data_IF_471023051117
#
_entry.id   IF_471023051117
#
_cell.length_a   1.000
_cell.length_b   1.000
_cell.length_c   1.000
_cell.angle_alpha   90.00
_cell.angle_beta   90.00
_cell.angle_gamma   90.00
#
_symmetry.space_group_name_H-M   'P 1'
#
loop_
_entity.id
_entity.type
_entity.pdbx_description
1 polymer ?
2 polymer ?
3 polymer ?
4 non-polymer ?
5 non-polymer ?
6 water ?
#
loop_
_entity_poly.entity_id
_entity_poly.type
_entity_poly.pdbx_seq_one_letter_code
_entity_poly.pdbx_strand_id
1 'polydeoxyribonucleotide' '(DG)(DG)(DG)(DG)(DT)(DG)(DT)(DG)(DG)(DT)(DA)(DG)' ?
2 'polydeoxyribonucleotide' '(DA)(DT)(DC)(DG)(DC)(DT)(DA)(DC)(DC)(DA)(DC)(DA)(DC)(DC)(DC)(DC)' ?
#
# COMPACT_ATOMS: atom_id res chain seq x y z
N UNK C 4 16.64 -11.91 -17.73
CA UNK C 4 15.46 -12.59 -18.24
C UNK C 4 14.65 -11.54 -18.98
N UNK C 5 14.57 -11.65 -20.31
CA UNK C 5 13.76 -10.74 -21.11
C UNK C 5 12.29 -11.12 -21.02
N UNK C 6 11.43 -10.17 -21.40
CA UNK C 6 9.99 -10.35 -21.28
C UNK C 6 9.43 -11.44 -22.19
N UNK C 7 10.16 -11.88 -23.23
CA UNK C 7 9.74 -13.01 -24.03
C UNK C 7 10.27 -14.35 -23.52
N UNK C 8 11.02 -14.36 -22.46
CA UNK C 8 11.51 -15.57 -21.82
C UNK C 8 10.42 -16.14 -20.90
N UNK C 9 10.21 -17.46 -20.91
CA UNK C 9 9.16 -18.02 -20.03
C UNK C 9 9.35 -17.69 -18.55
N UNK C 10 10.57 -17.43 -18.09
CA UNK C 10 10.82 -17.15 -16.68
C UNK C 10 10.63 -15.68 -16.30
N UNK C 11 10.18 -14.83 -17.23
CA UNK C 11 10.15 -13.40 -16.95
C UNK C 11 9.23 -13.06 -15.77
N UNK C 12 7.99 -13.54 -15.81
CA UNK C 12 7.06 -13.21 -14.73
C UNK C 12 7.59 -13.64 -13.38
N UNK C 13 8.17 -14.84 -13.30
CA UNK C 13 8.71 -15.32 -12.04
C UNK C 13 9.83 -14.41 -11.56
N UNK C 14 10.75 -14.06 -12.45
CA UNK C 14 11.87 -13.21 -12.11
C UNK C 14 11.40 -11.80 -11.76
N UNK C 15 10.46 -11.25 -12.52
CA UNK C 15 10.02 -9.89 -12.23
C UNK C 15 9.36 -9.81 -10.85
N UNK C 16 8.45 -10.73 -10.57
CA UNK C 16 7.77 -10.72 -9.28
C UNK C 16 8.74 -11.00 -8.12
N UNK C 17 9.71 -11.90 -8.33
CA UNK C 17 10.74 -12.12 -7.33
C UNK C 17 11.47 -10.84 -6.95
N UNK C 18 11.72 -9.94 -7.93
CA UNK C 18 12.50 -8.73 -7.66
C UNK C 18 11.68 -7.51 -7.29
N UNK C 19 10.39 -7.49 -7.65
CA UNK C 19 9.52 -6.32 -7.48
C UNK C 19 9.03 -6.20 -6.04
N UNK C 20 9.46 -5.13 -5.36
CA UNK C 20 8.94 -4.90 -4.01
C UNK C 20 7.47 -4.51 -4.02
N UNK C 21 7.01 -3.84 -5.08
CA UNK C 21 5.59 -3.52 -5.15
C UNK C 21 4.74 -4.78 -5.30
N UNK C 22 5.22 -5.75 -6.06
CA UNK C 22 4.54 -7.04 -6.09
C UNK C 22 4.51 -7.66 -4.69
N UNK C 23 5.67 -7.65 -4.00
CA UNK C 23 5.76 -8.24 -2.64
C UNK C 23 4.78 -7.56 -1.68
N UNK C 24 4.70 -6.22 -1.73
CA UNK C 24 3.77 -5.47 -0.89
C UNK C 24 2.33 -5.93 -1.10
N UNK C 25 1.89 -5.98 -2.35
CA UNK C 25 0.51 -6.39 -2.64
C UNK C 25 0.24 -7.83 -2.23
N UNK C 26 1.16 -8.74 -2.54
CA UNK C 26 0.97 -10.14 -2.20
C UNK C 26 0.92 -10.33 -0.68
N UNK C 27 1.82 -9.65 0.04
CA UNK C 27 1.81 -9.74 1.50
C UNK C 27 0.50 -9.21 2.06
N UNK C 28 0.04 -8.07 1.55
CA UNK C 28 -1.21 -7.51 2.02
C UNK C 28 -2.38 -8.46 1.75
N UNK C 29 -2.46 -9.01 0.53
CA UNK C 29 -3.52 -9.95 0.18
C UNK C 29 -3.49 -11.18 1.11
N UNK C 30 -2.29 -11.69 1.39
CA UNK C 30 -2.16 -12.86 2.25
C UNK C 30 -2.57 -12.56 3.70
N UNK C 31 -2.20 -11.39 4.25
CA UNK C 31 -2.67 -11.00 5.58
C UNK C 31 -4.20 -10.90 5.65
N UNK C 32 -4.83 -10.40 4.60
CA UNK C 32 -6.28 -10.30 4.62
C UNK C 32 -6.90 -11.69 4.58
N UNK C 33 -6.41 -12.54 3.70
CA UNK C 33 -6.90 -13.92 3.64
C UNK C 33 -6.77 -14.60 5.01
N UNK C 34 -5.64 -14.41 5.67
CA UNK C 34 -5.44 -15.03 6.99
C UNK C 34 -6.46 -14.51 8.00
N UNK C 35 -6.78 -13.23 7.92
CA UNK C 35 -7.75 -12.66 8.84
C UNK C 35 -9.09 -13.31 8.63
N UNK C 36 -9.52 -13.42 7.37
CA UNK C 36 -10.78 -14.07 7.08
C UNK C 36 -10.78 -15.52 7.54
N UNK C 37 -9.66 -16.22 7.33
CA UNK C 37 -9.61 -17.63 7.70
C UNK C 37 -9.68 -17.79 9.21
N UNK C 38 -8.94 -16.97 9.95
CA UNK C 38 -8.90 -17.05 11.40
C UNK C 38 -10.20 -16.61 12.05
N UNK C 39 -11.03 -15.86 11.35
CA UNK C 39 -12.24 -15.29 11.92
C UNK C 39 -13.51 -15.92 11.36
N UNK C 40 -13.38 -17.00 10.60
CA UNK C 40 -14.57 -17.57 9.97
C UNK C 40 -15.66 -17.86 10.95
N UNK C 41 -15.34 -18.18 12.21
CA UNK C 41 -16.33 -18.55 13.20
C UNK C 41 -16.64 -17.46 14.20
N UNK C 42 -15.83 -16.46 14.26
CA UNK C 42 -15.93 -15.47 15.31
C UNK C 42 -16.76 -14.30 14.84
N UNK C 43 -17.29 -13.62 15.82
CA UNK C 43 -18.04 -12.36 15.59
C UNK C 43 -17.09 -11.26 15.05
N UNK C 44 -16.04 -10.98 15.76
CA UNK C 44 -14.92 -10.19 15.24
C UNK C 44 -15.38 -8.86 14.61
N UNK C 45 -16.04 -8.03 15.40
CA UNK C 45 -16.34 -6.73 14.83
C UNK C 45 -16.86 -5.80 15.90
N UNK C 46 -16.56 -4.51 15.70
CA UNK C 46 -17.05 -3.48 16.58
C UNK C 46 -18.55 -3.34 16.38
N UNK C 47 -19.24 -3.08 17.47
CA UNK C 47 -20.67 -2.87 17.55
C UNK C 47 -20.95 -1.40 17.82
N UNK C 48 -22.16 -0.96 17.50
CA UNK C 48 -22.67 0.32 17.97
C UNK C 48 -22.44 0.50 19.46
N UNK C 49 -22.53 -0.60 20.21
CA UNK C 49 -22.44 -0.60 21.66
C UNK C 49 -21.02 -0.35 22.18
N UNK C 50 -20.02 -0.41 21.31
CA UNK C 50 -18.64 -0.32 21.75
C UNK C 50 -18.17 1.13 21.68
N UNK C 51 -17.46 1.54 22.70
CA UNK C 51 -16.63 2.73 22.62
C UNK C 51 -15.21 2.22 22.49
N UNK C 52 -14.50 2.71 21.48
CA UNK C 52 -13.21 2.13 21.13
C UNK C 52 -12.13 3.19 21.07
N UNK C 53 -10.92 2.71 21.30
CA UNK C 53 -9.69 3.43 21.07
C UNK C 53 -8.95 2.74 19.93
N UNK C 54 -8.34 3.54 19.06
CA UNK C 54 -7.58 3.07 17.90
C UNK C 54 -6.10 3.20 18.23
N UNK C 55 -5.38 2.12 18.11
CA UNK C 55 -3.93 2.10 18.19
C UNK C 55 -3.46 1.76 16.77
N UNK C 56 -2.96 2.76 16.06
CA UNK C 56 -2.40 2.59 14.71
C UNK C 56 -0.89 2.45 14.83
N UNK C 57 -0.41 1.27 14.50
CA UNK C 57 0.96 0.82 14.78
C UNK C 57 1.65 0.54 13.45
N UNK C 58 2.91 1.01 13.32
CA UNK C 58 3.61 0.94 12.03
C UNK C 58 5.12 0.98 12.22
N UNK C 59 5.83 0.09 11.51
CA UNK C 59 7.29 0.09 11.59
C UNK C 59 7.85 1.40 11.02
N UNK C 60 8.83 2.00 11.73
CA UNK C 60 9.60 3.11 11.18
C UNK C 60 10.59 2.72 10.08
N UNK C 61 10.49 3.41 8.94
CA UNK C 61 11.25 3.15 7.72
C UNK C 61 11.55 1.66 7.55
N UNK C 62 10.48 0.89 7.33
CA UNK C 62 10.51 -0.56 7.51
C UNK C 62 11.63 -1.25 6.74
N UNK C 63 11.63 -1.14 5.41
CA UNK C 63 12.65 -1.88 4.66
C UNK C 63 14.04 -1.42 5.08
N UNK C 64 14.23 -0.10 5.26
CA UNK C 64 15.55 0.42 5.63
C UNK C 64 16.01 -0.18 6.96
N UNK C 65 15.11 -0.22 7.95
CA UNK C 65 15.46 -0.76 9.26
C UNK C 65 15.83 -2.24 9.16
N UNK C 66 14.97 -3.03 8.55
CA UNK C 66 15.20 -4.47 8.48
C UNK C 66 16.44 -4.79 7.65
N UNK C 67 16.58 -4.13 6.49
CA UNK C 67 17.71 -4.41 5.61
C UNK C 67 19.03 -4.01 6.25
N UNK C 68 18.97 -2.98 7.10
CA UNK C 68 20.12 -2.63 7.92
C UNK C 68 20.40 -3.71 8.95
N UNK C 69 19.42 -4.07 9.76
CA UNK C 69 19.63 -5.08 10.79
C UNK C 69 20.12 -6.41 10.20
N UNK C 70 19.82 -6.67 8.92
CA UNK C 70 20.17 -7.92 8.25
C UNK C 70 21.28 -7.76 7.23
N UNK C 71 21.96 -6.60 7.22
CA UNK C 71 22.86 -6.29 6.12
C UNK C 71 24.03 -7.27 6.09
N UNK C 72 24.54 -7.50 4.89
CA UNK C 72 25.68 -8.38 4.66
C UNK C 72 26.91 -7.84 5.38
N UNK C 73 27.99 -8.62 5.34
CA UNK C 73 29.23 -8.20 5.98
C UNK C 73 29.81 -6.96 5.31
N UNK C 74 29.59 -6.82 4.00
CA UNK C 74 30.06 -5.62 3.30
C UNK C 74 29.55 -4.32 3.93
N UNK C 75 28.43 -4.33 4.68
CA UNK C 75 27.87 -3.13 5.28
C UNK C 75 27.98 -3.13 6.79
N UNK C 76 28.88 -3.99 7.31
CA UNK C 76 29.30 -4.08 8.70
C UNK C 76 29.29 -2.73 9.40
N UNK C 77 30.01 -1.79 8.80
CA UNK C 77 30.35 -0.53 9.42
C UNK C 77 29.21 0.50 9.41
N UNK C 78 28.20 0.28 8.58
CA UNK C 78 27.10 1.21 8.44
C UNK C 78 26.47 1.55 9.80
N UNK C 79 26.22 2.82 9.97
CA UNK C 79 25.62 3.36 11.18
C UNK C 79 24.20 3.84 10.93
N UNK C 80 23.20 3.13 11.47
CA UNK C 80 21.81 3.48 11.14
C UNK C 80 21.43 4.89 11.63
N UNK C 81 22.10 5.38 12.68
CA UNK C 81 21.72 6.66 13.27
C UNK C 81 22.48 7.84 12.71
N UNK C 82 23.58 7.60 11.98
CA UNK C 82 24.38 8.69 11.44
C UNK C 82 24.43 8.76 9.92
N UNK C 83 24.25 7.58 9.18
CA UNK C 83 24.39 7.59 7.72
C UNK C 83 23.02 7.65 7.03
N UNK C 84 22.92 8.33 5.89
CA UNK C 84 21.69 8.27 5.09
C UNK C 84 21.62 6.97 4.31
N UNK C 85 20.64 6.14 4.65
CA UNK C 85 20.51 4.79 4.13
C UNK C 85 19.21 4.70 3.33
N UNK C 86 19.29 4.06 2.17
CA UNK C 86 18.17 3.72 1.31
C UNK C 86 18.25 2.23 0.95
N UNK C 87 17.11 1.67 0.58
CA UNK C 87 17.00 0.32 0.04
C UNK C 87 16.53 0.45 -1.40
N UNK C 88 17.27 -0.18 -2.30
CA UNK C 88 17.01 -0.04 -3.75
C UNK C 88 17.81 -1.08 -4.52
N UNK C 89 17.35 -1.37 -5.74
CA UNK C 89 18.10 -2.27 -6.62
C UNK C 89 19.31 -1.60 -7.25
N UNK C 90 19.21 -0.31 -7.52
CA UNK C 90 20.04 0.28 -8.56
C UNK C 90 20.87 1.42 -8.04
N UNK C 91 21.37 2.24 -8.96
CA UNK C 91 22.29 3.33 -8.67
C UNK C 91 21.87 4.67 -9.25
N UNK C 92 20.89 4.71 -10.16
CA UNK C 92 20.47 5.94 -10.83
C UNK C 92 18.96 6.10 -10.79
N UNK C 93 18.26 5.60 -11.80
CA UNK C 93 16.82 5.80 -11.87
C UNK C 93 16.07 4.60 -11.29
N UNK C 94 16.48 4.29 -10.06
CA UNK C 94 16.00 3.17 -9.25
C UNK C 94 15.25 3.71 -8.04
N UNK C 95 14.07 3.15 -7.78
CA UNK C 95 13.28 3.63 -6.66
C UNK C 95 13.97 3.38 -5.32
N UNK C 96 13.95 4.39 -4.48
CA UNK C 96 14.19 4.26 -3.05
C UNK C 96 12.91 3.71 -2.42
N UNK C 97 12.91 2.39 -2.13
CA UNK C 97 11.74 1.78 -1.52
C UNK C 97 11.51 2.32 -0.12
N UNK C 98 12.60 2.52 0.66
CA UNK C 98 12.56 3.03 2.03
C UNK C 98 13.88 3.76 2.30
N UNK C 99 13.80 4.84 3.07
CA UNK C 99 14.96 5.59 3.51
C UNK C 99 14.81 5.87 5.01
N UNK C 100 15.96 5.86 5.71
CA UNK C 100 15.98 6.09 7.14
C UNK C 100 15.81 7.59 7.43
N UNK C 101 15.70 7.94 8.72
CA UNK C 101 15.32 9.33 9.02
C UNK C 101 16.49 10.27 8.88
N UNK C 102 17.72 9.77 8.94
CA UNK C 102 18.89 10.56 8.50
C UNK C 102 18.73 11.03 7.07
N UNK C 103 18.50 10.09 6.12
CA UNK C 103 18.24 10.50 4.75
C UNK C 103 17.11 11.51 4.65
N UNK C 104 16.03 11.32 5.40
CA UNK C 104 14.89 12.22 5.28
C UNK C 104 15.18 13.62 5.80
N UNK C 105 16.17 13.74 6.71
CA UNK C 105 16.64 15.04 7.20
C UNK C 105 17.20 15.90 6.09
N UNK C 106 17.62 15.28 4.97
CA UNK C 106 18.06 16.02 3.80
C UNK C 106 16.95 16.21 2.77
N UNK C 107 15.74 15.77 3.08
CA UNK C 107 14.63 15.87 2.16
C UNK C 107 14.39 14.66 1.29
N UNK C 108 15.12 13.58 1.47
CA UNK C 108 14.88 12.37 0.70
C UNK C 108 13.58 11.72 1.18
N UNK C 109 12.88 11.09 0.25
CA UNK C 109 11.56 10.51 0.50
C UNK C 109 11.46 9.14 -0.19
N UNK C 110 10.68 8.24 0.43
CA UNK C 110 10.34 6.98 -0.25
C UNK C 110 9.76 7.27 -1.62
N UNK C 111 10.17 6.49 -2.60
CA UNK C 111 9.71 6.63 -3.98
C UNK C 111 10.60 7.49 -4.86
N UNK C 112 11.50 8.27 -4.27
CA UNK C 112 12.45 9.02 -5.07
C UNK C 112 13.42 8.09 -5.80
N UNK C 113 13.87 8.54 -6.97
CA UNK C 113 14.98 7.87 -7.61
C UNK C 113 16.28 8.18 -6.88
N UNK C 114 17.18 7.19 -6.83
CA UNK C 114 18.49 7.39 -6.23
C UNK C 114 19.18 8.61 -6.85
N UNK C 115 19.08 8.73 -8.18
CA UNK C 115 19.58 9.87 -8.95
C UNK C 115 19.15 11.22 -8.33
N UNK C 116 17.89 11.32 -7.95
CA UNK C 116 17.28 12.55 -7.39
C UNK C 116 17.78 12.71 -5.96
N UNK C 117 17.80 11.62 -5.20
CA UNK C 117 18.15 11.71 -3.79
C UNK C 117 19.60 12.15 -3.60
N UNK C 118 20.50 11.63 -4.43
CA UNK C 118 21.93 11.95 -4.32
C UNK C 118 22.22 13.44 -4.43
N UNK C 119 21.41 14.18 -5.19
CA UNK C 119 21.61 15.61 -5.36
C UNK C 119 21.20 16.41 -4.14
N UNK C 120 20.52 15.79 -3.18
CA UNK C 120 20.09 16.43 -1.94
C UNK C 120 21.17 16.42 -0.89
N UNK C 121 22.27 15.73 -1.15
CA UNK C 121 23.28 15.50 -0.12
C UNK C 121 24.42 16.50 -0.30
N UNK C 122 24.94 17.08 0.78
CA UNK C 122 26.11 17.96 0.66
C UNK C 122 27.36 17.15 0.39
N UNK C 123 28.42 17.86 0.00
CA UNK C 123 29.69 17.21 -0.28
C UNK C 123 30.17 16.44 0.94
N UNK C 124 30.77 15.28 0.68
CA UNK C 124 31.29 14.42 1.71
C UNK C 124 30.27 13.53 2.39
N UNK C 125 29.00 13.81 2.23
CA UNK C 125 27.93 12.99 2.82
C UNK C 125 27.50 11.96 1.76
N UNK C 126 27.69 10.70 2.12
CA UNK C 126 27.55 9.61 1.16
C UNK C 126 26.28 8.80 1.43
N UNK C 127 25.48 8.60 0.37
CA UNK C 127 24.33 7.72 0.45
C UNK C 127 24.74 6.26 0.57
N UNK C 128 24.25 5.59 1.59
CA UNK C 128 24.39 4.14 1.73
C UNK C 128 23.16 3.47 1.11
N UNK C 129 23.40 2.52 0.21
CA UNK C 129 22.34 1.83 -0.53
C UNK C 129 22.43 0.36 -0.18
N UNK C 130 21.41 -0.16 0.46
CA UNK C 130 21.35 -1.53 0.90
C UNK C 130 20.40 -2.34 0.01
N UNK C 131 20.67 -3.63 -0.20
CA UNK C 131 19.78 -4.44 -1.04
C UNK C 131 18.53 -4.81 -0.27
N UNK C 132 17.53 -5.21 -1.03
CA UNK C 132 16.34 -5.77 -0.44
C UNK C 132 16.65 -7.09 0.27
N UNK C 133 15.92 -7.33 1.35
CA UNK C 133 15.93 -8.60 2.11
C UNK C 133 14.48 -9.06 2.29
N UNK C 134 13.88 -9.59 1.21
CA UNK C 134 12.44 -9.79 1.19
C UNK C 134 11.98 -10.79 2.23
N UNK C 135 12.72 -11.88 2.39
CA UNK C 135 12.32 -12.93 3.32
C UNK C 135 12.41 -12.43 4.77
N UNK C 136 13.42 -11.64 5.09
CA UNK C 136 13.49 -11.06 6.43
C UNK C 136 12.43 -10.00 6.65
N UNK C 137 12.05 -9.22 5.60
CA UNK C 137 10.92 -8.31 5.75
C UNK C 137 9.73 -9.13 6.23
N UNK C 138 9.51 -10.29 5.59
CA UNK C 138 8.38 -11.14 5.95
C UNK C 138 8.47 -11.64 7.39
N UNK C 139 9.66 -12.11 7.78
CA UNK C 139 9.87 -12.68 9.10
C UNK C 139 9.66 -11.65 10.19
N UNK C 140 10.12 -10.39 9.98
CA UNK C 140 9.93 -9.34 10.97
C UNK C 140 8.46 -9.01 11.10
N UNK C 141 7.74 -8.97 9.96
CA UNK C 141 6.30 -8.78 9.98
C UNK C 141 5.61 -9.88 10.79
N UNK C 142 6.03 -11.12 10.59
CA UNK C 142 5.44 -12.22 11.37
C UNK C 142 5.60 -11.97 12.88
N UNK C 143 6.79 -11.53 13.29
CA UNK C 143 7.07 -11.23 14.70
C UNK C 143 6.17 -10.11 15.20
N UNK C 144 6.02 -9.05 14.40
CA UNK C 144 5.07 -7.99 14.64
C UNK C 144 3.66 -8.50 14.90
N UNK C 145 3.09 -9.24 13.95
CA UNK C 145 1.70 -9.66 14.11
C UNK C 145 1.56 -10.66 15.26
N UNK C 146 2.56 -11.51 15.46
CA UNK C 146 2.51 -12.44 16.59
C UNK C 146 2.55 -11.70 17.94
N UNK C 147 3.40 -10.68 18.06
CA UNK C 147 3.45 -9.88 19.27
C UNK C 147 2.10 -9.23 19.53
N UNK C 148 1.51 -8.60 18.51
CA UNK C 148 0.22 -7.93 18.69
C UNK C 148 -0.85 -8.87 19.24
N UNK C 149 -0.92 -10.11 18.72
CA UNK C 149 -1.93 -11.05 19.19
C UNK C 149 -1.61 -11.53 20.60
N UNK C 150 -0.34 -11.82 20.87
CA UNK C 150 0.09 -12.33 22.18
C UNK C 150 -0.14 -11.36 23.33
N UNK C 151 -0.09 -10.06 23.06
CA UNK C 151 -0.34 -9.07 24.11
C UNK C 151 -1.74 -9.20 24.69
N UNK C 152 -2.69 -9.67 23.91
CA UNK C 152 -4.07 -9.86 24.37
C UNK C 152 -4.69 -8.58 24.94
N UNK C 153 -4.43 -7.45 24.29
CA UNK C 153 -5.01 -6.17 24.69
C UNK C 153 -5.98 -5.63 23.65
N UNK C 154 -6.12 -6.27 22.49
CA UNK C 154 -6.93 -5.75 21.39
C UNK C 154 -8.09 -6.68 21.09
N UNK C 155 -9.23 -6.07 20.80
CA UNK C 155 -10.43 -6.77 20.40
C UNK C 155 -10.47 -7.06 18.92
N UNK C 156 -9.72 -6.31 18.13
CA UNK C 156 -9.70 -6.45 16.68
C UNK C 156 -8.34 -5.95 16.21
N UNK C 157 -7.65 -6.79 15.47
CA UNK C 157 -6.37 -6.45 14.87
C UNK C 157 -6.54 -6.50 13.35
N UNK C 158 -6.46 -5.33 12.71
CA UNK C 158 -6.73 -5.20 11.28
C UNK C 158 -5.44 -5.01 10.51
N UNK C 159 -5.07 -5.90 9.58
CA UNK C 159 -3.83 -5.70 8.82
C UNK C 159 -4.01 -4.60 7.79
N UNK C 160 -3.09 -3.66 7.79
CA UNK C 160 -3.05 -2.62 6.77
C UNK C 160 -1.99 -2.96 5.73
N UNK C 161 -0.85 -3.43 6.19
CA UNK C 161 0.31 -3.68 5.35
C UNK C 161 1.20 -4.69 6.07
N UNK C 162 2.23 -5.14 5.37
CA UNK C 162 3.32 -5.92 5.91
C UNK C 162 3.81 -5.31 7.23
N UNK C 163 3.85 -3.98 7.33
CA UNK C 163 4.45 -3.35 8.50
C UNK C 163 3.48 -2.50 9.32
N UNK C 164 2.16 -2.74 9.21
CA UNK C 164 1.23 -1.75 9.73
C UNK C 164 -0.11 -2.39 10.05
N UNK C 165 -0.63 -2.04 11.21
CA UNK C 165 -1.91 -2.58 11.65
C UNK C 165 -2.70 -1.53 12.40
N UNK C 166 -4.01 -1.60 12.25
CA UNK C 166 -4.96 -0.83 13.06
C UNK C 166 -5.51 -1.79 14.10
N UNK C 167 -5.25 -1.48 15.36
CA UNK C 167 -5.61 -2.31 16.49
C UNK C 167 -6.63 -1.55 17.32
N UNK C 168 -7.71 -2.23 17.66
CA UNK C 168 -8.87 -1.62 18.29
C UNK C 168 -9.04 -2.21 19.67
N UNK C 169 -9.12 -1.33 20.68
CA UNK C 169 -9.43 -1.74 22.03
C UNK C 169 -10.80 -1.19 22.40
N UNK C 170 -11.69 -2.07 22.81
CA UNK C 170 -13.00 -1.65 23.28
C UNK C 170 -12.89 -1.34 24.75
N UNK C 171 -13.43 -0.19 25.14
CA UNK C 171 -13.39 0.32 26.51
C UNK C 171 -14.75 0.04 27.13
N UNK C 172 -14.83 -0.81 28.14
CA UNK C 172 -16.07 -0.89 28.90
C UNK C 172 -16.47 0.49 29.44
N UNK C 173 -17.80 0.73 29.51
CA UNK C 173 -18.37 1.92 30.19
C UNK C 173 -18.15 1.91 31.69
N UNK C 174 -17.94 0.69 32.24
CA UNK C 174 -17.37 0.38 33.54
C UNK C 174 -16.05 1.08 33.85
N UNK C 175 -15.33 1.45 32.80
CA UNK C 175 -13.88 1.64 32.89
C UNK C 175 -13.56 3.08 32.56
N UNK C 176 -12.70 3.66 33.38
CA UNK C 176 -12.21 5.01 33.19
C UNK C 176 -10.89 4.89 32.42
N UNK C 177 -10.98 5.02 31.10
CA UNK C 177 -9.75 5.12 30.32
C UNK C 177 -9.03 6.41 30.70
N UNK C 178 -7.70 6.36 30.64
CA UNK C 178 -6.86 7.52 30.90
C UNK C 178 -5.67 7.43 29.99
N UNK C 179 -5.04 8.59 29.76
CA UNK C 179 -3.85 8.60 28.92
C UNK C 179 -2.69 7.92 29.62
N UNK C 180 -2.71 7.88 30.95
CA UNK C 180 -1.70 7.12 31.68
C UNK C 180 -1.76 5.64 31.31
N UNK C 181 -2.96 5.06 31.25
CA UNK C 181 -3.07 3.68 30.76
C UNK C 181 -2.67 3.58 29.29
N UNK C 182 -3.08 4.54 28.45
CA UNK C 182 -2.76 4.48 27.02
C UNK C 182 -1.27 4.60 26.76
N UNK C 183 -0.57 5.44 27.52
CA UNK C 183 0.87 5.56 27.36
C UNK C 183 1.54 4.27 27.77
N UNK C 184 1.04 3.66 28.84
CA UNK C 184 1.59 2.38 29.24
C UNK C 184 1.42 1.36 28.12
N UNK C 185 0.24 1.29 27.52
CA UNK C 185 0.03 0.31 26.45
C UNK C 185 0.92 0.63 25.26
N UNK C 186 1.00 1.90 24.87
CA UNK C 186 1.91 2.26 23.79
C UNK C 186 3.33 1.80 24.08
N UNK C 187 3.81 2.01 25.31
CA UNK C 187 5.21 1.69 25.62
C UNK C 187 5.41 0.19 25.66
N UNK C 188 4.42 -0.55 26.19
CA UNK C 188 4.48 -2.01 26.13
C UNK C 188 4.60 -2.50 24.69
N UNK C 189 3.68 -2.04 23.83
CA UNK C 189 3.67 -2.48 22.44
C UNK C 189 5.04 -2.20 21.81
N UNK C 190 5.56 -0.98 21.99
CA UNK C 190 6.84 -0.61 21.35
C UNK C 190 7.99 -1.49 21.84
N UNK C 191 8.04 -1.75 23.13
CA UNK C 191 9.12 -2.54 23.69
C UNK C 191 9.00 -4.01 23.26
N UNK C 192 7.79 -4.57 23.35
CA UNK C 192 7.55 -5.96 22.98
C UNK C 192 7.83 -6.20 21.50
N UNK C 193 7.56 -5.21 20.67
CA UNK C 193 7.88 -5.39 19.25
C UNK C 193 9.37 -5.19 19.00
N UNK C 194 9.98 -4.21 19.66
CA UNK C 194 11.42 -4.04 19.57
C UNK C 194 12.13 -5.33 19.96
N UNK C 195 11.71 -5.93 21.09
CA UNK C 195 12.28 -7.21 21.51
C UNK C 195 11.96 -8.30 20.48
N UNK C 196 10.69 -8.46 20.14
CA UNK C 196 10.28 -9.56 19.28
C UNK C 196 10.88 -9.53 17.88
N UNK C 197 11.22 -8.35 17.37
CA UNK C 197 11.78 -8.19 16.04
C UNK C 197 13.29 -8.06 16.06
N UNK C 198 13.88 -8.17 17.25
CA UNK C 198 15.33 -7.97 17.45
C UNK C 198 15.82 -6.65 16.85
N UNK C 199 15.11 -5.58 17.18
CA UNK C 199 15.67 -4.26 17.02
C UNK C 199 14.91 -3.33 16.10
N UNK C 200 13.78 -3.75 15.55
CA UNK C 200 12.94 -2.84 14.77
C UNK C 200 12.13 -1.96 15.71
N UNK C 201 11.93 -0.71 15.32
CA UNK C 201 11.08 0.21 16.06
C UNK C 201 9.73 0.40 15.36
N UNK C 202 8.69 0.57 16.15
CA UNK C 202 7.40 0.99 15.61
C UNK C 202 7.01 2.31 16.28
N UNK C 203 6.25 3.10 15.55
CA UNK C 203 5.55 4.23 16.15
C UNK C 203 4.06 3.92 16.22
N UNK C 204 3.38 4.67 17.06
CA UNK C 204 2.00 4.41 17.36
C UNK C 204 1.27 5.74 17.47
N UNK C 205 0.15 5.81 16.75
CA UNK C 205 -0.81 6.88 16.91
C UNK C 205 -2.01 6.31 17.64
N UNK C 206 -2.48 7.05 18.65
CA UNK C 206 -3.55 6.60 19.54
C UNK C 206 -4.63 7.67 19.61
N UNK C 207 -5.86 7.29 19.26
CA UNK C 207 -6.96 8.24 19.25
C UNK C 207 -8.31 7.51 19.27
N UNK C 208 -9.38 8.29 19.25
CA UNK C 208 -10.74 7.77 19.11
C UNK C 208 -11.34 7.99 17.72
N UNK C 209 -10.53 8.23 16.69
CA UNK C 209 -10.98 8.08 15.31
C UNK C 209 -9.83 7.44 14.54
N UNK C 210 -10.15 6.77 13.44
CA UNK C 210 -9.08 6.25 12.59
C UNK C 210 -8.22 7.38 12.05
N UNK C 211 -8.86 8.47 11.63
CA UNK C 211 -8.10 9.52 10.95
C UNK C 211 -7.15 10.21 11.93
N UNK C 212 -7.58 10.46 13.16
CA UNK C 212 -6.68 11.07 14.13
C UNK C 212 -5.57 10.11 14.55
N UNK C 213 -5.86 8.81 14.65
CA UNK C 213 -4.80 7.83 14.96
C UNK C 213 -3.71 7.88 13.89
N UNK C 214 -4.13 8.05 12.61
CA UNK C 214 -3.20 8.12 11.48
C UNK C 214 -2.35 9.39 11.54
N UNK C 215 -2.97 10.53 11.82
CA UNK C 215 -2.22 11.76 12.00
C UNK C 215 -1.34 11.66 13.23
N UNK C 216 -1.84 11.12 14.34
CA UNK C 216 -1.02 10.95 15.54
C UNK C 216 0.20 10.09 15.25
N UNK C 217 0.01 9.06 14.43
CA UNK C 217 1.13 8.20 14.03
C UNK C 217 2.21 9.01 13.35
N UNK C 218 1.79 9.84 12.40
CA UNK C 218 2.72 10.72 11.70
C UNK C 218 3.47 11.62 12.67
N UNK C 219 2.74 12.22 13.62
CA UNK C 219 3.39 13.08 14.60
C UNK C 219 4.36 12.32 15.47
N UNK C 220 4.06 11.05 15.79
CA UNK C 220 4.89 10.26 16.68
C UNK C 220 6.25 9.91 16.08
N UNK C 221 6.36 9.81 14.77
CA UNK C 221 7.55 9.30 14.14
C UNK C 221 8.72 10.28 14.21
N UNK C 222 9.96 9.79 14.24
CA UNK C 222 10.33 8.38 14.36
C UNK C 222 10.42 7.83 15.80
N UNK C 223 10.09 6.55 15.98
CA UNK C 223 10.32 5.83 17.23
C UNK C 223 9.66 6.48 18.46
N UNK C 224 8.37 6.76 18.32
CA UNK C 224 7.63 7.38 19.39
C UNK C 224 6.18 6.99 19.35
N UNK C 225 5.42 7.61 20.23
CA UNK C 225 3.98 7.44 20.24
C UNK C 225 3.36 8.79 20.51
N UNK C 226 2.11 8.90 20.07
CA UNK C 226 1.36 10.13 20.27
C UNK C 226 -0.08 9.77 20.55
N UNK C 227 -0.61 10.36 21.62
CA UNK C 227 -2.01 10.20 22.01
C UNK C 227 -2.74 11.52 21.80
N UNK C 228 -3.64 11.57 20.84
CA UNK C 228 -4.42 12.79 20.60
C UNK C 228 -5.85 12.38 20.31
N UNK C 229 -6.72 12.59 21.31
CA UNK C 229 -8.14 12.31 21.15
C UNK C 229 -8.82 13.54 20.61
N UNK C 230 -10.03 13.37 20.14
CA UNK C 230 -10.79 14.54 19.64
C UNK C 230 -10.86 15.66 20.67
N UNK C 231 -10.99 15.29 21.95
CA UNK C 231 -11.03 16.23 23.07
C UNK C 231 -9.77 17.09 23.15
N UNK C 232 -8.66 16.58 22.62
CA UNK C 232 -7.36 17.23 22.70
C UNK C 232 -7.04 18.11 21.51
N UNK C 233 -7.91 18.21 20.50
CA UNK C 233 -7.53 18.89 19.27
C UNK C 233 -7.16 20.34 19.56
N UNK C 234 -6.25 20.88 18.77
CA UNK C 234 -5.73 22.22 18.98
C UNK C 234 -5.14 22.75 17.68
N UNK C 235 -5.00 24.07 17.61
CA UNK C 235 -4.30 24.67 16.48
C UNK C 235 -2.88 24.13 16.34
N UNK C 236 -2.20 23.92 17.47
CA UNK C 236 -0.85 23.37 17.45
C UNK C 236 -0.80 22.02 16.74
N UNK C 237 -1.78 21.16 17.01
CA UNK C 237 -1.86 19.87 16.32
C UNK C 237 -2.04 20.06 14.81
N UNK C 238 -3.08 20.74 14.40
CA UNK C 238 -3.35 20.86 12.96
C UNK C 238 -2.23 21.60 12.22
N UNK C 239 -1.55 22.54 12.90
CA UNK C 239 -0.45 23.27 12.31
C UNK C 239 0.73 22.38 11.99
N UNK C 240 0.78 21.18 12.59
CA UNK C 240 1.93 20.29 12.48
C UNK C 240 1.94 19.48 11.19
N UNK C 241 0.87 19.50 10.40
CA UNK C 241 0.70 18.58 9.28
C UNK C 241 0.61 19.30 7.95
N UNK C 242 1.23 18.69 6.94
CA UNK C 242 1.00 19.04 5.55
C UNK C 242 -0.34 18.47 5.07
N UNK C 243 -0.83 19.04 3.96
CA UNK C 243 -2.14 18.63 3.43
C UNK C 243 -2.16 17.16 3.06
N UNK C 244 -1.09 16.65 2.43
CA UNK C 244 -1.03 15.25 2.03
C UNK C 244 -0.56 14.32 3.16
N UNK C 245 -0.59 14.81 4.41
CA UNK C 245 -0.58 13.91 5.56
C UNK C 245 -1.96 13.31 5.83
N UNK C 246 -3.04 13.91 5.35
CA UNK C 246 -4.34 13.30 5.51
C UNK C 246 -4.40 12.04 4.65
N UNK C 247 -4.85 10.92 5.24
CA UNK C 247 -5.14 9.74 4.42
C UNK C 247 -6.13 10.12 3.32
N UNK C 248 -5.83 9.72 2.09
CA UNK C 248 -6.68 10.00 0.96
C UNK C 248 -6.29 11.20 0.14
N UNK C 249 -5.36 12.02 0.64
CA UNK C 249 -4.84 13.19 -0.07
C UNK C 249 -3.46 12.84 -0.61
N UNK C 250 -3.43 12.53 -1.91
CA UNK C 250 -2.22 12.38 -2.68
C UNK C 250 -1.94 13.62 -3.52
N UNK C 251 -1.01 13.46 -4.46
CA UNK C 251 -0.47 14.63 -5.15
C UNK C 251 -1.53 15.32 -5.99
N UNK C 252 -2.42 14.55 -6.64
CA UNK C 252 -3.44 15.20 -7.46
C UNK C 252 -4.42 16.00 -6.59
N UNK C 253 -4.90 15.42 -5.51
CA UNK C 253 -5.78 16.16 -4.61
C UNK C 253 -5.07 17.36 -3.99
N UNK C 254 -3.83 17.18 -3.55
CA UNK C 254 -3.05 18.31 -3.04
C UNK C 254 -3.03 19.47 -4.03
N UNK C 255 -2.69 19.20 -5.30
CA UNK C 255 -2.65 20.25 -6.32
C UNK C 255 -3.96 21.02 -6.37
N UNK C 256 -5.09 20.28 -6.36
CA UNK C 256 -6.41 20.92 -6.40
C UNK C 256 -6.68 21.75 -5.16
N UNK C 257 -6.32 21.23 -3.97
CA UNK C 257 -6.48 22.02 -2.77
C UNK C 257 -5.64 23.28 -2.81
N UNK C 258 -4.42 23.20 -3.34
CA UNK C 258 -3.55 24.38 -3.37
C UNK C 258 -4.06 25.42 -4.37
N UNK C 259 -4.57 24.96 -5.50
CA UNK C 259 -5.17 25.88 -6.45
C UNK C 259 -6.39 26.56 -5.82
N UNK C 260 -7.28 25.77 -5.19
CA UNK C 260 -8.56 26.32 -4.75
C UNK C 260 -8.44 27.19 -3.52
N UNK C 261 -7.54 26.88 -2.61
CA UNK C 261 -7.47 27.55 -1.32
C UNK C 261 -6.17 28.33 -1.12
N UNK C 262 -5.55 28.74 -2.22
CA UNK C 262 -4.43 29.68 -2.19
C UNK C 262 -3.22 29.11 -1.45
N UNK C 263 -2.87 27.88 -1.83
CA UNK C 263 -1.72 27.18 -1.28
C UNK C 263 -1.68 27.22 0.25
N UNK C 264 -2.65 26.59 0.91
CA UNK C 264 -2.48 26.27 2.34
C UNK C 264 -1.18 25.50 2.54
N UNK C 265 -0.45 25.79 3.62
CA UNK C 265 0.81 25.10 3.92
C UNK C 265 0.72 24.22 5.17
N UNK C 266 -0.47 24.04 5.73
CA UNK C 266 -0.69 23.12 6.84
C UNK C 266 -2.19 22.80 6.86
N UNK C 267 -2.53 21.71 7.55
CA UNK C 267 -3.94 21.40 7.73
C UNK C 267 -4.66 22.51 8.49
N UNK C 268 -3.94 23.22 9.38
CA UNK C 268 -4.52 24.40 10.03
C UNK C 268 -4.92 25.44 9.00
N UNK C 269 -4.04 25.75 8.03
CA UNK C 269 -4.39 26.73 7.00
C UNK C 269 -5.65 26.30 6.27
N UNK C 270 -5.73 25.02 5.91
CA UNK C 270 -6.86 24.55 5.13
C UNK C 270 -8.14 24.67 5.95
N UNK C 271 -8.06 24.27 7.20
CA UNK C 271 -9.22 24.21 8.07
C UNK C 271 -9.77 25.59 8.38
N UNK C 272 -8.89 26.60 8.43
CA UNK C 272 -9.34 27.97 8.62
C UNK C 272 -9.92 28.59 7.34
N UNK C 273 -9.54 28.10 6.17
CA UNK C 273 -9.93 28.73 4.91
C UNK C 273 -11.11 28.06 4.22
N UNK C 274 -11.32 26.78 4.42
CA UNK C 274 -12.20 26.09 3.51
C UNK C 274 -13.65 26.32 3.88
N UNK C 275 -14.52 26.08 2.89
CA UNK C 275 -15.92 25.75 3.07
C UNK C 275 -16.22 24.40 2.44
N UNK C 276 -17.17 23.66 3.03
CA UNK C 276 -17.54 22.35 2.50
C UNK C 276 -17.87 22.40 1.03
N UNK C 277 -18.63 23.39 0.60
CA UNK C 277 -19.05 23.41 -0.79
C UNK C 277 -17.88 23.70 -1.72
N UNK C 278 -17.04 24.67 -1.36
CA UNK C 278 -15.85 24.90 -2.17
C UNK C 278 -14.96 23.66 -2.20
N UNK C 279 -14.81 22.99 -1.05
CA UNK C 279 -14.06 21.74 -1.02
C UNK C 279 -14.62 20.74 -2.02
N UNK C 280 -15.94 20.50 -1.94
CA UNK C 280 -16.57 19.53 -2.82
C UNK C 280 -16.40 19.90 -4.28
N UNK C 281 -16.50 21.19 -4.60
CA UNK C 281 -16.24 21.65 -5.95
C UNK C 281 -14.81 21.39 -6.36
N UNK C 282 -13.88 21.47 -5.42
CA UNK C 282 -12.46 21.36 -5.75
C UNK C 282 -12.05 19.91 -6.02
N UNK C 283 -12.46 19.00 -5.14
CA UNK C 283 -11.95 17.63 -5.13
C UNK C 283 -13.04 16.59 -5.24
N UNK C 284 -14.30 16.98 -5.28
CA UNK C 284 -15.37 16.02 -5.48
C UNK C 284 -16.19 15.86 -4.22
N UNK C 285 -17.39 15.31 -4.38
CA UNK C 285 -18.35 15.32 -3.28
C UNK C 285 -17.92 14.41 -2.15
N UNK C 286 -17.57 13.17 -2.45
CA UNK C 286 -17.28 12.24 -1.34
C UNK C 286 -15.90 12.54 -0.71
N UNK C 287 -14.94 12.79 -1.56
CA UNK C 287 -13.61 13.09 -1.05
C UNK C 287 -13.72 14.39 -0.27
N UNK C 288 -14.47 15.40 -0.77
CA UNK C 288 -14.64 16.66 -0.07
C UNK C 288 -15.30 16.48 1.28
N UNK C 289 -16.34 15.64 1.35
CA UNK C 289 -16.95 15.34 2.64
C UNK C 289 -15.96 14.63 3.55
N UNK C 290 -15.16 13.72 2.99
CA UNK C 290 -14.18 13.00 3.80
C UNK C 290 -13.19 13.97 4.43
N UNK C 291 -12.59 14.83 3.62
CA UNK C 291 -11.64 15.82 4.11
C UNK C 291 -12.30 16.75 5.14
N UNK C 292 -13.50 17.27 4.82
CA UNK C 292 -14.23 18.09 5.80
C UNK C 292 -14.35 17.38 7.14
N UNK C 293 -14.81 16.13 7.12
CA UNK C 293 -14.96 15.40 8.37
C UNK C 293 -13.61 15.16 9.03
N UNK C 294 -12.59 14.83 8.24
CA UNK C 294 -11.25 14.63 8.80
C UNK C 294 -10.73 15.86 9.53
N UNK C 295 -10.98 17.05 8.98
CA UNK C 295 -10.51 18.29 9.58
C UNK C 295 -11.23 18.57 10.91
N UNK C 296 -12.25 17.79 11.22
CA UNK C 296 -12.92 17.79 12.50
C UNK C 296 -12.45 16.63 13.37
N UNK C 297 -11.47 15.87 12.90
CA UNK C 297 -11.01 14.69 13.61
C UNK C 297 -11.88 13.45 13.47
N UNK C 298 -12.82 13.46 12.53
CA UNK C 298 -13.85 12.44 12.42
C UNK C 298 -13.71 11.59 11.16
N UNK C 299 -14.03 10.32 11.30
CA UNK C 299 -14.04 9.38 10.20
C UNK C 299 -15.31 9.53 9.35
N UNK C 300 -15.20 9.21 8.06
CA UNK C 300 -16.37 9.16 7.18
C UNK C 300 -16.98 7.75 7.17
N UNK C 301 -18.19 7.65 6.62
CA UNK C 301 -18.90 6.37 6.65
C UNK C 301 -18.08 5.25 6.02
N UNK C 302 -17.43 5.56 4.89
CA UNK C 302 -16.69 4.54 4.16
C UNK C 302 -15.54 4.02 4.98
N UNK C 303 -14.81 4.91 5.65
CA UNK C 303 -13.66 4.49 6.45
C UNK C 303 -14.07 3.64 7.64
N UNK C 304 -15.29 3.87 8.17
CA UNK C 304 -15.74 3.14 9.36
C UNK C 304 -16.08 1.68 9.06
N UNK C 305 -16.38 1.36 7.80
CA UNK C 305 -16.79 0.00 7.46
C UNK C 305 -15.77 -1.03 7.89
N UNK C 306 -14.48 -0.66 7.92
CA UNK C 306 -13.48 -1.64 8.33
C UNK C 306 -13.69 -2.03 9.79
N UNK C 307 -14.28 -1.15 10.60
CA UNK C 307 -14.52 -1.45 12.01
C UNK C 307 -15.78 -2.28 12.17
N UNK C 308 -16.84 -1.89 11.47
CA UNK C 308 -18.15 -2.48 11.67
C UNK C 308 -18.34 -3.76 10.86
N UNK C 309 -17.62 -3.93 9.73
CA UNK C 309 -17.78 -5.13 8.91
C UNK C 309 -16.46 -5.49 8.24
N UNK C 310 -15.43 -5.76 9.05
CA UNK C 310 -14.11 -6.03 8.48
C UNK C 310 -14.11 -7.20 7.50
N UNK C 311 -14.94 -8.21 7.73
CA UNK C 311 -14.88 -9.38 6.81
C UNK C 311 -15.27 -8.95 5.41
N UNK C 312 -16.28 -8.12 5.24
CA UNK C 312 -16.65 -7.67 3.91
C UNK C 312 -15.63 -6.67 3.32
N UNK C 313 -15.07 -5.79 4.15
CA UNK C 313 -14.03 -4.90 3.63
C UNK C 313 -12.84 -5.72 3.13
N UNK C 314 -12.40 -6.72 3.91
CA UNK C 314 -11.14 -7.39 3.61
C UNK C 314 -11.30 -8.50 2.57
N UNK C 315 -12.53 -8.82 2.20
CA UNK C 315 -12.80 -9.86 1.21
C UNK C 315 -12.37 -9.39 -0.19
N UNK C 316 -11.65 -10.24 -0.92
CA UNK C 316 -11.12 -9.90 -2.25
C UNK C 316 -12.27 -9.88 -3.25
N UNK C 317 -12.41 -8.83 -4.05
CA UNK C 317 -13.47 -8.69 -5.05
C UNK C 317 -12.94 -8.73 -6.49
N UNK C 318 -11.63 -8.61 -6.68
CA UNK C 318 -11.04 -8.71 -8.01
C UNK C 318 -9.66 -9.29 -7.85
N UNK C 319 -9.08 -9.68 -8.98
CA UNK C 319 -7.75 -10.29 -9.00
C UNK C 319 -7.07 -9.85 -10.29
N UNK C 320 -5.82 -9.36 -10.22
CA UNK C 320 -5.15 -8.93 -11.44
C UNK C 320 -3.65 -9.03 -11.30
N UNK C 321 -2.95 -8.89 -12.42
CA UNK C 321 -1.52 -8.63 -12.46
C UNK C 321 -1.26 -7.39 -13.32
N UNK C 322 -0.21 -6.68 -12.99
CA UNK C 322 0.23 -5.53 -13.76
C UNK C 322 1.71 -5.69 -14.05
N UNK C 323 2.09 -5.55 -15.30
CA UNK C 323 3.52 -5.55 -15.66
C UNK C 323 3.78 -4.36 -16.59
N UNK C 324 4.40 -3.30 -16.04
CA UNK C 324 4.66 -2.02 -16.70
C UNK C 324 6.14 -1.67 -16.63
N UNK C 325 6.98 -2.70 -16.53
CA UNK C 325 8.43 -2.62 -16.54
C UNK C 325 9.00 -3.83 -17.29
N UNK C 326 10.01 -3.59 -18.15
CA UNK C 326 10.59 -4.62 -18.96
C UNK C 326 9.82 -5.07 -20.18
N UNK C 327 8.75 -4.34 -20.55
CA UNK C 327 7.88 -4.74 -21.65
C UNK C 327 8.46 -4.20 -22.96
N UNK C 328 9.06 -5.12 -23.74
CA UNK C 328 9.67 -4.81 -25.05
C UNK C 328 9.43 -6.03 -25.94
N UNK C 329 8.34 -6.01 -26.69
CA UNK C 329 8.01 -7.09 -27.59
C UNK C 329 8.18 -6.63 -29.03
N UNK C 330 8.63 -7.57 -29.90
CA UNK C 330 8.88 -7.35 -31.32
C UNK C 330 7.69 -7.71 -32.21
N UNK C 331 6.80 -8.60 -31.77
CA UNK C 331 5.74 -9.08 -32.62
C UNK C 331 4.58 -9.55 -31.74
N UNK C 332 3.45 -9.79 -32.39
CA UNK C 332 2.23 -10.17 -31.69
C UNK C 332 2.29 -11.59 -31.17
N UNK C 333 3.04 -12.49 -31.84
CA UNK C 333 3.22 -13.84 -31.31
C UNK C 333 3.75 -13.78 -29.89
N UNK C 334 4.75 -12.93 -29.65
CA UNK C 334 5.36 -12.87 -28.34
C UNK C 334 4.44 -12.21 -27.34
N UNK C 335 3.70 -11.18 -27.76
CA UNK C 335 2.70 -10.57 -26.88
C UNK C 335 1.65 -11.62 -26.46
N UNK C 336 1.14 -12.40 -27.42
CA UNK C 336 0.13 -13.41 -27.11
C UNK C 336 0.64 -14.46 -26.13
N UNK C 337 1.89 -14.91 -26.29
CA UNK C 337 2.47 -15.89 -25.37
C UNK C 337 2.59 -15.30 -23.97
N UNK C 338 2.94 -14.03 -23.89
CA UNK C 338 3.03 -13.41 -22.58
C UNK C 338 1.66 -13.29 -21.95
N UNK C 339 0.65 -12.92 -22.73
CA UNK C 339 -0.72 -12.87 -22.22
C UNK C 339 -1.12 -14.26 -21.68
N UNK C 340 -0.76 -15.32 -22.42
CA UNK C 340 -1.05 -16.68 -21.97
C UNK C 340 -0.37 -17.01 -20.65
N UNK C 341 0.91 -16.65 -20.50
CA UNK C 341 1.62 -16.88 -19.25
C UNK C 341 0.96 -16.13 -18.10
N UNK C 342 0.49 -14.89 -18.35
CA UNK C 342 -0.16 -14.09 -17.34
C UNK C 342 -1.49 -14.70 -16.93
N UNK C 343 -2.28 -15.17 -17.92
CA UNK C 343 -3.53 -15.86 -17.61
C UNK C 343 -3.31 -17.12 -16.78
N UNK C 344 -2.31 -17.92 -17.13
CA UNK C 344 -1.94 -19.11 -16.35
C UNK C 344 -1.67 -18.75 -14.91
N UNK C 345 -0.85 -17.71 -14.68
CA UNK C 345 -0.53 -17.27 -13.33
C UNK C 345 -1.80 -16.87 -12.60
N UNK C 346 -2.64 -16.06 -13.25
CA UNK C 346 -3.85 -15.56 -12.60
C UNK C 346 -4.80 -16.69 -12.25
N UNK C 347 -4.94 -17.65 -13.15
CA UNK C 347 -5.81 -18.78 -12.90
C UNK C 347 -5.27 -19.64 -11.77
N UNK C 348 -3.95 -19.76 -11.61
CA UNK C 348 -3.45 -20.50 -10.46
C UNK C 348 -3.90 -19.81 -9.17
N UNK C 349 -3.83 -18.47 -9.12
CA UNK C 349 -4.31 -17.74 -7.95
C UNK C 349 -5.82 -17.83 -7.79
N UNK C 350 -6.59 -17.78 -8.90
CA UNK C 350 -8.04 -17.89 -8.82
C UNK C 350 -8.45 -19.25 -8.28
N UNK C 351 -7.74 -20.29 -8.71
CA UNK C 351 -8.09 -21.61 -8.25
C UNK C 351 -7.71 -21.82 -6.79
N UNK C 352 -6.61 -21.22 -6.36
CA UNK C 352 -6.26 -21.24 -4.93
C UNK C 352 -7.36 -20.67 -4.03
N UNK C 353 -8.09 -19.65 -4.49
CA UNK C 353 -9.18 -19.08 -3.69
C UNK C 353 -10.53 -19.70 -4.02
N UNK C 354 -10.54 -20.74 -4.85
CA UNK C 354 -11.76 -21.47 -5.16
C UNK C 354 -12.85 -20.58 -5.73
N UNK C 355 -12.51 -19.77 -6.74
CA UNK C 355 -13.48 -18.90 -7.39
C UNK C 355 -13.41 -19.06 -8.91
N UNK C 356 -14.43 -18.56 -9.58
CA UNK C 356 -14.44 -18.37 -11.02
C UNK C 356 -14.56 -16.88 -11.29
N UNK C 357 -14.51 -16.49 -12.57
CA UNK C 357 -14.66 -15.09 -12.94
C UNK C 357 -15.68 -14.96 -14.06
N UNK C 358 -16.46 -13.88 -14.01
CA UNK C 358 -17.44 -13.58 -15.05
C UNK C 358 -17.12 -12.33 -15.85
N UNK C 359 -16.00 -11.65 -15.56
CA UNK C 359 -15.68 -10.42 -16.27
C UNK C 359 -14.20 -10.16 -16.18
N UNK C 360 -13.58 -9.84 -17.31
CA UNK C 360 -12.14 -9.68 -17.38
C UNK C 360 -11.87 -8.39 -18.12
N UNK C 361 -10.68 -7.86 -17.90
CA UNK C 361 -10.20 -6.64 -18.52
C UNK C 361 -8.75 -6.82 -18.92
N UNK C 362 -8.40 -6.27 -20.08
CA UNK C 362 -7.03 -6.03 -20.44
C UNK C 362 -6.81 -4.53 -20.52
N UNK C 363 -5.74 -4.09 -19.89
CA UNK C 363 -5.34 -2.71 -19.89
C UNK C 363 -3.91 -2.69 -20.44
N UNK C 364 -3.56 -1.68 -21.20
CA UNK C 364 -2.21 -1.58 -21.72
C UNK C 364 -1.74 -0.14 -21.64
N UNK C 365 -0.42 -0.01 -21.59
CA UNK C 365 0.31 1.24 -21.71
C UNK C 365 0.97 1.24 -23.08
N UNK C 366 0.76 2.29 -23.85
CA UNK C 366 1.40 2.48 -25.14
C UNK C 366 2.27 3.74 -25.14
N UNK C 367 3.48 3.62 -25.67
CA UNK C 367 4.37 4.78 -25.81
C UNK C 367 3.63 5.98 -26.42
N UNK C 368 3.76 7.13 -25.78
CA UNK C 368 3.26 8.36 -26.37
C UNK C 368 3.97 8.63 -27.71
N UNK C 369 3.21 9.13 -28.68
CA UNK C 369 3.73 9.31 -30.03
C UNK C 369 5.05 10.05 -30.06
N UNK C 370 5.22 11.03 -29.16
CA UNK C 370 6.40 11.89 -29.13
C UNK C 370 7.35 11.53 -27.99
N UNK C 371 7.20 10.31 -27.42
CA UNK C 371 8.04 9.89 -26.31
C UNK C 371 9.18 9.02 -26.81
N UNK C 372 10.36 9.13 -26.22
CA UNK C 372 11.48 8.31 -26.73
C UNK C 372 11.20 6.81 -26.57
N UNK C 373 11.70 6.05 -27.54
CA UNK C 373 11.61 4.59 -27.52
C UNK C 373 12.24 4.01 -26.27
N UNK C 374 13.37 4.57 -25.84
CA UNK C 374 14.08 4.16 -24.63
C UNK C 374 13.86 5.27 -23.61
N UNK C 375 13.02 5.07 -22.60
CA UNK C 375 12.73 6.18 -21.64
C UNK C 375 13.87 6.41 -20.66
N UNK C 376 13.81 7.49 -19.89
CA UNK C 376 14.90 7.72 -18.91
C UNK C 376 15.14 6.55 -17.98
N UNK C 377 14.09 5.87 -17.50
CA UNK C 377 14.30 4.72 -16.63
C UNK C 377 14.58 3.48 -17.47
N UNK C 378 15.70 2.83 -17.22
CA UNK C 378 15.99 1.55 -17.89
C UNK C 378 14.81 0.58 -17.79
N UNK C 379 14.33 0.14 -18.96
CA UNK C 379 13.21 -0.81 -19.12
C UNK C 379 11.88 -0.26 -18.60
N UNK C 380 11.81 1.03 -18.36
CA UNK C 380 10.59 1.67 -17.90
C UNK C 380 9.55 1.73 -18.97
N UNK C 381 8.31 1.92 -18.52
CA UNK C 381 7.28 2.24 -19.48
C UNK C 381 7.37 3.66 -20.13
N UNK C 382 8.03 4.63 -19.40
CA UNK C 382 8.11 6.00 -19.89
C UNK C 382 6.72 6.65 -19.96
N UNK C 383 6.67 7.77 -20.69
CA UNK C 383 5.42 8.49 -20.85
C UNK C 383 4.54 7.69 -21.81
N UNK C 384 3.35 7.29 -21.36
CA UNK C 384 2.46 6.45 -22.15
C UNK C 384 1.04 6.99 -22.12
N UNK C 385 0.26 6.48 -23.04
CA UNK C 385 -1.19 6.58 -23.08
C UNK C 385 -1.76 5.24 -22.65
N UNK C 386 -2.84 5.27 -21.88
CA UNK C 386 -3.47 4.07 -21.34
C UNK C 386 -4.71 3.71 -22.13
N UNK C 387 -4.93 2.40 -22.32
CA UNK C 387 -6.12 1.90 -22.99
C UNK C 387 -6.63 0.67 -22.24
N UNK C 388 -7.95 0.57 -22.07
CA UNK C 388 -8.57 -0.55 -21.35
C UNK C 388 -9.80 -1.02 -22.09
N UNK C 389 -10.05 -2.34 -22.09
CA UNK C 389 -11.33 -2.85 -22.56
C UNK C 389 -11.67 -4.07 -21.71
N UNK C 390 -12.94 -4.23 -21.38
CA UNK C 390 -13.39 -5.34 -20.58
C UNK C 390 -14.39 -6.19 -21.37
N UNK C 391 -14.64 -7.39 -20.84
CA UNK C 391 -15.56 -8.30 -21.47
C UNK C 391 -16.26 -9.19 -20.45
N UNK C 392 -17.59 -9.21 -20.51
CA UNK C 392 -18.38 -10.10 -19.69
C UNK C 392 -18.39 -11.50 -20.32
N UNK C 393 -18.07 -12.50 -19.52
CA UNK C 393 -17.96 -13.86 -20.05
C UNK C 393 -19.30 -14.60 -20.13
N UNK C 394 -20.30 -14.16 -19.39
CA UNK C 394 -21.57 -14.85 -19.39
C UNK C 394 -21.55 -15.90 -18.30
N UNK C 395 -21.18 -17.13 -18.67
CA UNK C 395 -21.01 -18.16 -17.66
C UNK C 395 -19.68 -17.96 -16.92
N UNK C 396 -19.70 -17.80 -15.59
CA UNK C 396 -18.45 -17.67 -14.84
C UNK C 396 -17.56 -18.86 -15.10
N UNK C 397 -16.28 -18.61 -15.23
CA UNK C 397 -15.40 -19.72 -15.60
C UNK C 397 -14.03 -19.53 -14.98
N UNK C 398 -13.30 -20.62 -14.93
CA UNK C 398 -11.86 -20.63 -14.67
C UNK C 398 -11.09 -21.29 -15.82
N UNK C 399 -11.71 -21.42 -17.01
CA UNK C 399 -11.11 -22.19 -18.11
C UNK C 399 -10.10 -21.34 -18.84
N UNK C 400 -8.87 -21.82 -18.89
CA UNK C 400 -7.79 -21.11 -19.57
C UNK C 400 -8.19 -20.79 -21.00
N UNK C 401 -8.72 -21.78 -21.73
CA UNK C 401 -9.02 -21.58 -23.14
C UNK C 401 -9.94 -20.41 -23.38
N UNK C 402 -11.01 -20.31 -22.58
CA UNK C 402 -11.93 -19.19 -22.72
C UNK C 402 -11.26 -17.87 -22.38
N UNK C 403 -10.60 -17.82 -21.21
CA UNK C 403 -10.10 -16.56 -20.70
C UNK C 403 -8.93 -16.06 -21.54
N UNK C 404 -7.97 -16.91 -21.83
CA UNK C 404 -6.81 -16.47 -22.60
C UNK C 404 -7.21 -16.05 -24.01
N UNK C 405 -8.12 -16.81 -24.64
CA UNK C 405 -8.63 -16.41 -25.95
C UNK C 405 -9.25 -15.01 -25.92
N UNK C 406 -10.12 -14.74 -24.94
CA UNK C 406 -10.77 -13.43 -24.87
C UNK C 406 -9.78 -12.32 -24.51
N UNK C 407 -8.78 -12.61 -23.68
CA UNK C 407 -7.74 -11.62 -23.40
C UNK C 407 -6.97 -11.25 -24.67
N UNK C 408 -6.60 -12.24 -25.46
CA UNK C 408 -5.85 -11.94 -26.68
C UNK C 408 -6.72 -11.16 -27.65
N UNK C 409 -8.01 -11.46 -27.69
CA UNK C 409 -8.94 -10.69 -28.51
C UNK C 409 -9.09 -9.26 -28.00
N UNK C 410 -9.21 -9.08 -26.68
CA UNK C 410 -9.20 -7.76 -26.12
C UNK C 410 -7.98 -6.97 -26.55
N UNK C 411 -6.80 -7.61 -26.51
CA UNK C 411 -5.59 -6.95 -26.96
C UNK C 411 -5.75 -6.46 -28.41
N UNK C 412 -6.21 -7.34 -29.28
CA UNK C 412 -6.36 -6.95 -30.69
C UNK C 412 -7.33 -5.76 -30.88
N UNK C 413 -8.38 -5.67 -30.07
CA UNK C 413 -9.28 -4.54 -30.28
C UNK C 413 -8.65 -3.23 -29.86
N UNK C 414 -7.60 -3.23 -29.03
CA UNK C 414 -7.04 -1.96 -28.58
C UNK C 414 -6.04 -1.40 -29.59
N UNK C 415 -5.63 -2.18 -30.58
CA UNK C 415 -4.86 -1.66 -31.69
C UNK C 415 -3.44 -1.24 -31.37
N UNK C 416 -2.85 -1.76 -30.32
CA UNK C 416 -1.48 -1.36 -29.97
C UNK C 416 -0.47 -2.17 -30.77
N UNK C 417 0.36 -1.57 -31.59
CA UNK C 417 1.43 -2.32 -32.23
C UNK C 417 2.34 -2.93 -31.17
N UNK C 418 2.77 -4.19 -31.35
CA UNK C 418 3.62 -4.81 -30.31
C UNK C 418 4.83 -3.98 -29.91
N UNK C 419 5.53 -3.37 -30.86
CA UNK C 419 6.72 -2.62 -30.51
C UNK C 419 6.44 -1.32 -29.76
N UNK C 420 5.19 -0.84 -29.75
CA UNK C 420 4.79 0.34 -29.01
C UNK C 420 4.25 0.00 -27.61
N UNK C 421 3.99 -1.27 -27.31
CA UNK C 421 3.55 -1.70 -25.99
C UNK C 421 4.63 -1.47 -24.93
N UNK C 422 4.22 -0.89 -23.79
CA UNK C 422 5.11 -0.63 -22.67
C UNK C 422 4.57 -1.16 -21.35
N UNK C 423 3.40 -1.78 -21.37
CA UNK C 423 2.81 -2.30 -20.16
C UNK C 423 1.52 -3.03 -20.38
N UNK C 424 1.25 -4.00 -19.51
CA UNK C 424 0.04 -4.80 -19.62
C UNK C 424 -0.53 -5.10 -18.25
N UNK C 425 -1.83 -4.96 -18.10
CA UNK C 425 -2.52 -5.47 -16.91
C UNK C 425 -3.59 -6.48 -17.37
N UNK C 426 -3.68 -7.57 -16.63
CA UNK C 426 -4.68 -8.62 -16.88
C UNK C 426 -5.55 -8.70 -15.63
N UNK C 427 -6.85 -8.55 -15.80
CA UNK C 427 -7.70 -8.41 -14.63
C UNK C 427 -8.89 -9.34 -14.70
N UNK C 428 -9.22 -9.95 -13.57
CA UNK C 428 -10.50 -10.64 -13.33
C UNK C 428 -11.34 -9.72 -12.45
N UNK C 429 -12.31 -9.03 -13.06
CA UNK C 429 -12.98 -7.95 -12.34
C UNK C 429 -14.09 -8.41 -11.41
N UNK C 430 -14.74 -9.52 -11.75
CA UNK C 430 -15.82 -10.04 -10.93
C UNK C 430 -15.52 -11.50 -10.61
N UNK C 431 -15.61 -11.84 -9.33
CA UNK C 431 -15.32 -13.17 -8.84
C UNK C 431 -16.60 -13.79 -8.30
N UNK C 432 -16.73 -15.10 -8.46
CA UNK C 432 -17.95 -15.86 -8.25
C UNK C 432 -17.62 -17.08 -7.41
N UNK C 433 -18.38 -17.29 -6.34
CA UNK C 433 -18.04 -18.42 -5.46
C UNK C 433 -18.23 -19.75 -6.22
N UNK C 434 -17.49 -20.74 -5.77
CA UNK C 434 -17.70 -22.14 -6.20
C UNK C 434 -18.31 -22.85 -4.97
N UNK C 435 -19.51 -23.38 -5.17
CA UNK C 435 -20.12 -24.08 -4.06
C UNK C 435 -19.98 -25.58 -4.28
N UNK C 436 -20.58 -26.35 -3.32
CA UNK C 436 -20.66 -27.81 -3.56
C UNK C 436 -21.59 -28.32 -4.72
N UNK C 437 -22.63 -27.50 -5.00
CA UNK C 437 -23.61 -27.81 -6.04
C UNK C 437 -23.11 -27.18 -7.36
N UNK C 438 -22.78 -28.05 -8.29
CA UNK C 438 -22.40 -27.60 -9.65
C UNK C 438 -23.24 -28.23 -10.78
N UNK C 439 -24.42 -28.68 -10.42
CA UNK C 439 -25.33 -29.27 -11.38
C UNK C 439 -26.10 -28.11 -12.03
N UNK C 440 -25.80 -27.89 -13.27
CA UNK C 440 -26.54 -26.86 -13.99
C UNK C 440 -26.69 -27.28 -15.45
N UNK C 441 -27.89 -27.14 -15.97
CA UNK C 441 -28.16 -27.37 -17.40
C UNK C 441 -27.95 -26.04 -18.14
X LIG D 1 3.24 1.12 6.51
X LIG E 1 -1.86 10.99 2.21
X LIG F 1 6.08 2.18 8.07
X LIG G 1 7.31 1.05 0.17
X LIG G 1 7.95 1.08 -1.17
X LIG G 1 7.74 2.26 -2.01
X LIG G 1 7.02 3.38 -1.52
X LIG G 1 6.42 3.37 -0.17
X LIG G 1 6.59 2.18 0.69
X LIG G 1 8.58 0.19 -1.63
X LIG G 1 6.88 4.54 -2.32
X LIG G 1 7.51 -0.11 1.06
X LIG G 1 8.90 0.19 1.76
X LIG G 1 8.49 0.77 3.09
X LIG G 1 7.42 -0.01 3.40
X LIG G 1 6.63 -0.15 2.01
X LIG G 1 9.47 0.46 4.14
X LIG G 1 6.33 0.44 4.30
X LIG G 1 5.78 1.62 3.74
X LIG G 1 5.53 2.89 4.72
X LIG G 1 4.87 2.49 5.99
X LIG G 1 4.73 3.92 3.92
X LIG G 1 6.95 3.60 4.91
X LIG G 1 8.28 3.32 5.76
X LIG G 1 8.00 2.25 6.77
X LIG G 1 9.49 3.07 4.87
X LIG G 1 8.52 4.72 6.49
X LIG G 1 7.59 5.45 7.64
X LIG G 1 6.35 4.64 7.89
X LIG G 1 8.41 5.52 8.90
X LIG G 1 7.30 6.83 7.08
X LIG G 1 5.94 4.11 0.14
X LIG G 1 6.22 2.15 1.55
X LIG G 1 7.22 4.55 -3.11
X LIG G 1 6.42 5.21 -2.03
X LIG G 1 7.47 -0.96 0.60
X LIG G 1 9.41 0.84 1.25
X LIG G 1 9.39 -0.63 1.88
X LIG G 1 8.34 1.73 2.99
X LIG G 1 7.87 -0.75 3.82
X LIG G 1 6.68 0.62 5.19
X LIG G 1 5.65 -0.25 4.36
#
# INVERSE_FOLDING_TARGET
KRIVACDDPDFLTSYFAHSRLHHLSAWKANLKDKFLNENIHKYTKITDKDTYIIFHIDFDCFFATVAYLCRSSSFSACDFKRDPIVVCHGTKNSDIASCNYVARSYGIKNGMWVSQAEKMLPNGIKLISLPYTFEQFQLKSEAFYSTLKRLNIFNLILPISIDEAVCVRIIPDNIHNTNTLNARLCEEIRQEIFQGTNGCTVSIGCSDSLVLAALALKMAKPNGYNITFKSNLSEEFWSSFKLDDLPGVGHSTLSRLESTFDSPHSLNDLRKRYTLDALKASVGSKLGMKIHLALQGQDDEESLKILYDPKEVLQRKSLSIDINWGIRFKNITQVDLFIERGCQYLLEKLNEINKTTSQITLKLMRRCKDAPIEPPKYMGMGRCDSFSRSSRLGIPTNEFGIIATEMKSLYRTLGCPPMELRGLALQFNKLVDVGPDNNQLK
CA CA
CA CA
CA CA
DCP N1 C2 N3 C4 C5 C6 O2 N4 C1' C2' C3' C4' O4' O3' C5' O5' PA O1A O2A O3A PB O1B O2B O3B PG O1G O2G O3G H5 H6 HN41 HN42 H1' H2'1 H2'2 H3' H4' H5'1 H5'2
#
